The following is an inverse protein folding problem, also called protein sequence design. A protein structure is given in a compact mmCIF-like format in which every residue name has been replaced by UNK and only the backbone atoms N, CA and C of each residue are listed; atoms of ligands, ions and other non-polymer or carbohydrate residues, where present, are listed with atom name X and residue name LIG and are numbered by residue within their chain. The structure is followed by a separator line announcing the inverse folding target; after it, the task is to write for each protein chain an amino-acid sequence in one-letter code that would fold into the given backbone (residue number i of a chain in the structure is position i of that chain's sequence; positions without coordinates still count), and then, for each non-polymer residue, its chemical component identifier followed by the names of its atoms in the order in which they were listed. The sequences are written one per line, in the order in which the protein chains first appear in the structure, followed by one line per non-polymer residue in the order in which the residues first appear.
data_IF_298278304183
#
_entry.id   IF_298278304183
#
_cell.length_a   1.000
_cell.length_b   1.000
_cell.length_c   1.000
_cell.angle_alpha   90.00
_cell.angle_beta   90.00
_cell.angle_gamma   90.00
#
_symmetry.space_group_name_H-M   'P 1'
#
loop_
_entity.id
_entity.type
_entity.pdbx_description
1 polymer ?
#
# COMPACT_ATOMS: atom_id res chain seq x y z
N UNK A 1 -37.69 13.36 -19.70
CA UNK A 1 -37.69 14.24 -18.10
C UNK A 1 -36.73 13.89 -17.52
N UNK A 2 -36.12 15.31 -17.00
CA UNK A 2 -34.56 15.36 -16.69
C UNK A 2 -34.68 15.52 -15.40
N UNK A 3 -33.82 14.51 -14.85
CA UNK A 3 -33.85 14.42 -13.25
C UNK A 3 -33.49 15.56 -12.36
N UNK A 4 -33.75 15.22 -11.05
CA UNK A 4 -32.95 16.55 -10.19
C UNK A 4 -32.02 16.78 -10.08
N UNK A 5 -31.33 18.25 -10.68
CA UNK A 5 -29.80 18.64 -10.22
C UNK A 5 -29.22 17.85 -8.85
N UNK A 6 -27.71 17.75 -9.16
CA UNK A 6 -27.18 16.76 -8.33
C UNK A 6 -25.97 17.85 -7.55
N UNK A 7 -25.92 17.90 -6.16
CA UNK A 7 -25.05 18.62 -5.57
C UNK A 7 -24.62 17.34 -4.68
N UNK A 8 -23.03 17.52 -5.04
CA UNK A 8 -22.03 17.03 -3.86
C UNK A 8 -21.24 17.34 -3.09
N UNK A 9 -21.20 17.12 -2.31
CA UNK A 9 -21.16 17.93 -0.83
C UNK A 9 -19.89 17.34 -0.52
N UNK A 10 -18.78 17.36 -0.65
CA UNK A 10 -17.05 16.75 -0.82
C UNK A 10 -16.37 17.41 0.70
N UNK A 11 -16.31 18.33 0.44
CA UNK A 11 -15.82 19.56 1.74
C UNK A 11 -16.97 20.78 2.19
N UNK A 12 -17.02 20.95 3.39
CA UNK A 12 -17.75 22.03 3.87
C UNK A 12 -18.72 21.93 4.76
N UNK A 13 -19.44 22.82 5.52
CA UNK A 13 -21.05 23.00 6.32
C UNK A 13 -22.05 22.75 5.03
N UNK A 14 -22.70 21.57 5.58
CA UNK A 14 -24.36 20.85 4.75
C UNK A 14 -24.98 22.50 5.25
N UNK A 15 -25.77 23.31 4.10
CA UNK A 15 -26.96 23.93 5.29
C UNK A 15 -28.42 22.90 5.72
N UNK A 16 -28.43 23.76 7.06
CA UNK A 16 -29.12 22.85 7.94
C UNK A 16 -30.76 22.27 7.08
N UNK A 17 -31.02 23.45 6.05
CA UNK A 17 -32.35 23.31 5.58
C UNK A 17 -31.76 23.39 4.00
N UNK A 18 -32.32 22.45 3.13
CA UNK A 18 -32.12 21.72 2.02
C UNK A 18 -33.73 22.18 1.53
N UNK A 19 -34.15 23.10 0.52
CA UNK A 19 -35.30 22.63 0.01
C UNK A 19 -35.54 23.50 -1.37
N UNK A 20 -34.44 23.22 -1.98
CA UNK A 20 -34.28 23.71 -3.82
C UNK A 20 -34.65 22.86 -4.72
N UNK A 21 -35.09 21.17 -3.73
CA UNK A 21 -35.32 20.09 -4.62
C UNK A 21 -34.42 19.66 -5.58
N UNK A 22 -33.17 20.07 -4.82
CA UNK A 22 -31.82 19.14 -5.35
C UNK A 22 -32.14 17.84 -4.76
N UNK A 23 -30.77 17.21 -5.33
CA UNK A 23 -30.43 16.00 -4.69
C UNK A 23 -28.94 16.12 -4.29
N UNK A 24 -28.67 15.95 -2.74
CA UNK A 24 -27.60 16.25 -1.94
C UNK A 24 -27.17 14.96 -1.58
N UNK A 25 -26.02 14.59 -2.42
CA UNK A 25 -25.15 13.49 -2.08
C UNK A 25 -23.77 14.47 -1.24
N UNK A 26 -24.30 13.43 -0.09
CA UNK A 26 -22.82 13.86 1.05
C UNK A 26 -21.16 12.71 1.19
N UNK A 27 -20.55 13.39 1.19
CA UNK A 27 -19.09 12.17 1.13
C UNK A 27 -18.66 11.80 2.04
N UNK A 28 -18.25 12.70 2.93
CA UNK A 28 -17.76 12.16 4.68
C UNK A 28 -19.03 12.06 5.78
N UNK A 29 -20.44 12.39 5.01
CA UNK A 29 -21.38 12.33 6.52
C UNK A 29 -22.54 11.32 5.93
N UNK A 30 -22.84 10.19 7.80
CA UNK A 30 -24.34 9.38 7.15
C UNK A 30 -25.11 10.22 7.98
N UNK A 31 -25.82 11.26 6.86
CA UNK A 31 -27.54 11.57 6.65
C UNK A 31 -28.14 11.18 5.45
N UNK A 32 -29.11 10.98 5.47
CA UNK A 32 -30.46 10.22 4.89
C UNK A 32 -31.56 11.40 4.89
N UNK A 33 -32.27 11.59 3.84
CA UNK A 33 -33.72 11.76 4.02
C UNK A 33 -34.17 12.47 2.49
N UNK A 34 -35.16 12.76 2.17
CA UNK A 34 -35.68 12.58 0.43
C UNK A 34 -34.64 13.37 -0.44
N UNK A 35 -34.08 14.21 0.21
CA UNK A 35 -33.63 15.25 -0.98
C UNK A 35 -31.89 15.09 -0.60
N UNK A 36 -31.21 14.41 0.82
CA UNK A 36 -30.13 13.68 1.15
C UNK A 36 -29.89 11.94 1.13
N UNK A 37 -28.78 12.06 0.36
CA UNK A 37 -28.10 10.66 0.20
C UNK A 37 -26.73 10.64 0.94
N UNK A 38 -26.09 9.66 1.65
CA UNK A 38 -24.94 9.63 1.83
C UNK A 38 -24.54 8.58 1.12
N UNK A 39 -23.12 8.81 0.89
CA UNK A 39 -22.47 8.11 -0.05
C UNK A 39 -21.85 6.75 0.33
N UNK A 40 -21.24 7.07 2.04
CA UNK A 40 -20.86 6.23 2.92
C UNK A 40 -21.83 5.15 3.00
N UNK A 41 -22.69 5.56 3.78
CA UNK A 41 -24.22 4.16 3.58
C UNK A 41 -24.46 3.77 2.21
N UNK A 42 -24.55 4.55 1.52
CA UNK A 42 -25.15 3.63 0.01
C UNK A 42 -23.77 2.72 -0.33
N UNK A 43 -22.55 2.96 0.08
CA UNK A 43 -21.24 1.69 0.41
C UNK A 43 -21.43 0.84 1.37
N UNK A 44 -21.87 0.90 1.91
CA UNK A 44 -22.14 0.06 3.25
C UNK A 44 -23.61 -0.84 3.11
N UNK A 45 -24.57 -0.23 3.06
CA UNK A 45 -25.54 -1.03 2.30
C UNK A 45 -25.41 -1.83 1.19
N UNK A 46 -24.42 -1.57 0.42
CA UNK A 46 -23.69 -2.23 -0.59
C UNK A 46 -22.38 -3.12 -0.59
N UNK A 47 -22.15 -3.21 0.33
CA UNK A 47 -20.30 -3.60 0.72
C UNK A 47 -19.98 -4.84 -0.12
N UNK A 48 -20.40 -5.57 -0.24
CA UNK A 48 -20.13 -6.88 -0.73
C UNK A 48 -20.30 -6.48 -2.89
N UNK A 49 -21.36 -6.40 -3.67
CA UNK A 49 -21.06 -5.75 -4.37
C UNK A 49 -20.13 -4.35 -5.27
N UNK A 50 -20.13 -3.75 -4.06
CA UNK A 50 -19.02 -2.49 -4.27
C UNK A 50 -17.82 -3.20 -4.39
N UNK A 51 -17.35 -4.08 -3.47
CA UNK A 51 -15.94 -4.53 -3.08
C UNK A 51 -15.86 -5.56 -4.20
N UNK A 52 -16.70 -6.34 -4.81
CA UNK A 52 -16.31 -7.14 -6.10
C UNK A 52 -16.25 -6.26 -7.16
N UNK A 53 -17.00 -4.97 -7.58
CA UNK A 53 -16.39 -4.42 -8.31
C UNK A 53 -15.50 -3.45 -8.14
N UNK A 54 -14.96 -2.97 -7.09
CA UNK A 54 -13.63 -2.33 -6.78
C UNK A 54 -12.71 -3.53 -7.62
N UNK A 55 -12.50 -4.81 -6.70
CA UNK A 55 -11.73 -5.56 -7.00
C UNK A 55 -11.69 -5.95 -8.11
N UNK A 56 -12.50 -5.96 -9.67
CA UNK A 56 -12.84 -5.91 -10.53
C UNK A 56 -11.91 -5.02 -11.33
N UNK A 57 -12.27 -3.04 -10.87
CA UNK A 57 -11.66 -2.21 -11.76
C UNK A 57 -10.28 -2.44 -11.37
N UNK A 58 -9.64 -2.86 -9.92
CA UNK A 58 -7.88 -2.67 -9.60
C UNK A 58 -7.58 -3.71 -10.41
N UNK A 59 -8.31 -4.88 -10.62
CA UNK A 59 -7.60 -6.33 -11.34
C UNK A 59 -7.45 -5.97 -13.06
N UNK A 60 -8.23 -5.06 -13.44
CA UNK A 60 -8.50 -4.40 -14.96
C UNK A 60 -7.25 -3.14 -15.05
N UNK A 61 -6.68 -2.59 -13.97
CA UNK A 61 -5.54 -1.98 -13.99
C UNK A 61 -4.01 -2.46 -13.90
N UNK A 62 -4.27 -3.85 -13.62
CA UNK A 62 -3.01 -4.35 -14.35
C UNK A 62 -2.49 -5.03 -14.97
N UNK A 63 -4.09 -5.77 -15.56
CA UNK A 63 -3.79 -5.76 -17.31
C UNK A 63 -4.04 -4.53 -18.32
N UNK A 64 -3.87 -3.06 -18.26
CA UNK A 64 -3.55 -1.84 -18.82
C UNK A 64 -2.68 -2.46 -19.68
N UNK A 65 -2.77 -2.22 -21.33
CA UNK A 65 -2.05 -2.73 -22.37
C UNK A 65 -1.34 -1.16 -22.63
N UNK A 66 0.06 -1.12 -22.49
CA UNK A 66 0.61 0.36 -22.67
C UNK A 66 1.79 -0.26 -23.49
N UNK A 67 1.80 0.35 -24.60
CA UNK A 67 2.72 0.37 -25.64
C UNK A 67 3.32 -1.08 -25.78
N UNK A 68 2.37 -1.94 -26.00
CA UNK A 68 1.95 -3.32 -26.17
C UNK A 68 2.46 -4.47 -25.39
N UNK A 69 2.19 -4.08 -23.97
CA UNK A 69 2.47 -5.14 -23.30
C UNK A 69 1.93 -4.37 -21.79
N UNK A 70 1.25 -5.48 -21.32
CA UNK A 70 0.59 -5.00 -19.65
C UNK A 70 1.30 -3.81 -19.02
N UNK A 71 0.39 -3.59 -17.92
CA UNK A 71 1.36 -3.11 -17.04
C UNK A 71 2.22 -3.45 -15.66
N UNK A 72 1.58 -4.84 -15.48
CA UNK A 72 2.60 -5.66 -14.77
C UNK A 72 3.58 -6.26 -15.47
N UNK A 73 3.44 -6.51 -16.83
CA UNK A 73 4.43 -6.81 -17.29
C UNK A 73 5.91 -6.02 -17.56
N UNK A 74 5.36 -4.65 -17.87
CA UNK A 74 6.27 -3.56 -17.76
C UNK A 74 7.40 -3.28 -16.79
N UNK A 75 6.61 -3.67 -15.09
CA UNK A 75 7.06 -3.73 -14.14
C UNK A 75 7.60 -4.34 -13.40
N UNK A 76 8.28 -5.60 -14.38
CA UNK A 76 9.14 -7.01 -13.80
C UNK A 76 9.81 -6.49 -13.42
N UNK A 77 10.33 -6.92 -12.50
CA UNK A 77 12.31 -6.87 -11.91
C UNK A 77 12.95 -7.99 -12.73
N UNK A 78 14.58 -7.34 -12.17
CA UNK A 78 15.42 -8.72 -12.66
C UNK A 78 15.27 -10.17 -12.37
N UNK A 79 14.34 -10.14 -11.28
CA UNK A 79 14.37 -11.88 -10.35
C UNK A 79 12.71 -12.40 -11.17
N UNK A 80 12.32 -11.29 -11.93
CA UNK A 80 10.72 -11.63 -12.66
C UNK A 80 9.81 -11.60 -11.85
N UNK A 81 9.93 -10.89 -10.63
CA UNK A 81 8.66 -10.36 -9.85
C UNK A 81 8.10 -8.97 -10.30
N UNK A 82 6.88 -8.81 -10.53
CA UNK A 82 6.24 -7.24 -11.25
C UNK A 82 6.38 -6.45 -9.70
N UNK A 83 7.12 -5.57 -9.94
CA UNK A 83 6.80 -4.50 -9.16
C UNK A 83 5.23 -4.22 -8.82
N UNK A 84 4.10 -4.27 -9.58
CA UNK A 84 3.39 -3.87 -9.35
C UNK A 84 2.49 -3.95 -8.22
N UNK A 85 2.99 -5.06 -7.40
CA UNK A 85 2.56 -6.13 -6.44
C UNK A 85 3.00 -5.01 -5.03
N UNK A 86 3.72 -4.30 -5.32
CA UNK A 86 4.56 -3.38 -4.13
C UNK A 86 3.80 -1.76 -4.50
N UNK A 87 2.71 -1.98 -5.15
CA UNK A 87 2.39 -0.84 -5.54
C UNK A 87 1.20 -0.25 -4.75
N UNK A 88 0.91 1.03 -4.08
CA UNK A 88 -0.20 0.79 -3.27
C UNK A 88 -1.30 0.70 -3.85
N UNK A 89 -1.59 0.47 -5.39
CA UNK A 89 -2.86 0.22 -5.91
C UNK A 89 -3.54 -1.56 -5.79
N UNK A 90 -2.19 -2.26 -5.65
CA UNK A 90 -1.80 -3.35 -5.58
C UNK A 90 -2.62 -4.16 -3.93
N UNK A 91 -1.85 -3.47 -3.09
CA UNK A 91 -1.71 -3.17 -1.36
C UNK A 91 -2.98 -3.40 -1.44
N UNK A 92 -3.97 -1.78 -1.95
CA UNK A 92 -5.12 -1.74 -1.49
C UNK A 92 -5.37 -1.50 0.32
N UNK A 93 -4.05 -0.95 0.89
CA UNK A 93 -4.32 -0.42 2.09
C UNK A 93 -4.77 0.62 2.69
N UNK A 94 -6.16 1.05 2.97
CA UNK A 94 -6.56 2.12 4.08
C UNK A 94 -5.82 2.80 4.67
N UNK A 95 -4.83 2.35 5.69
CA UNK A 95 -3.30 3.14 5.98
C UNK A 95 -2.74 3.53 5.63
N UNK A 96 -2.60 3.23 4.28
CA UNK A 96 -1.58 3.88 2.99
C UNK A 96 -1.90 4.82 2.14
N UNK A 97 -3.56 4.88 2.04
CA UNK A 97 -4.27 5.60 1.35
C UNK A 97 -5.62 5.83 1.35
N UNK A 98 -6.20 6.65 1.25
CA UNK A 98 -7.96 7.09 1.01
C UNK A 98 -8.30 6.77 0.08
N UNK A 99 -7.09 6.65 -1.07
CA UNK A 99 -7.68 6.39 -2.58
C UNK A 99 -9.00 5.26 -2.95
N UNK A 100 -8.63 3.98 -2.31
CA UNK A 100 -9.58 3.26 -2.12
C UNK A 100 -11.21 3.65 -1.64
N UNK A 101 -10.98 4.69 -0.60
CA UNK A 101 -12.76 4.59 -0.23
C UNK A 101 -13.01 5.80 -0.72
N UNK A 102 -12.17 6.63 -1.42
CA UNK A 102 -12.28 7.87 -2.65
C UNK A 102 -12.93 6.74 -3.64
N UNK A 103 -12.34 5.76 -4.51
CA UNK A 103 -12.79 4.88 -5.36
C UNK A 103 -14.18 5.00 -5.25
N UNK A 104 -14.82 3.94 -3.93
CA UNK A 104 -15.75 3.45 -3.65
C UNK A 104 -17.01 4.39 -3.47
N UNK A 105 -16.83 5.60 -2.84
CA UNK A 105 -17.85 6.81 -3.18
C UNK A 105 -18.12 7.12 -4.13
N UNK A 106 -17.30 7.23 -5.25
CA UNK A 106 -17.33 7.39 -6.57
C UNK A 106 -17.90 6.55 -7.39
N UNK A 107 -17.55 5.50 -6.77
CA UNK A 107 -18.50 4.20 -7.72
C UNK A 107 -19.81 4.47 -6.89
N UNK A 108 -20.48 4.91 -6.00
CA UNK A 108 -21.54 5.16 -5.08
C UNK A 108 -22.20 6.10 -6.78
N UNK A 109 -21.48 7.37 -5.99
CA UNK A 109 -22.17 8.74 -6.77
C UNK A 109 -22.03 8.43 -8.19
N UNK A 110 -21.19 7.32 -8.81
CA UNK A 110 -22.08 7.44 -9.97
C UNK A 110 -23.22 6.52 -10.38
N UNK A 111 -23.81 5.26 -9.79
CA UNK A 111 -25.10 4.83 -9.69
C UNK A 111 -26.06 5.88 -9.46
N UNK A 112 -26.01 7.07 -8.37
CA UNK A 112 -26.77 8.03 -8.36
C UNK A 112 -27.29 8.89 -9.25
N UNK A 113 -26.01 8.89 -9.97
CA UNK A 113 -25.95 10.06 -11.21
C UNK A 113 -26.34 9.46 -12.41
N UNK A 114 -26.34 8.42 -12.60
CA UNK A 114 -26.75 7.20 -13.83
C UNK A 114 -28.41 6.99 -13.56
N UNK A 115 -29.05 6.81 -12.13
CA UNK A 115 -30.83 6.38 -12.34
C UNK A 115 -31.23 7.71 -11.92
N UNK A 116 -30.69 9.23 -11.65
CA UNK A 116 -31.29 10.63 -11.53
C UNK A 116 -31.14 11.07 -13.19
N UNK A 117 -30.08 10.69 -13.67
CA UNK A 117 -30.16 11.72 -15.07
C UNK A 117 -30.26 12.90 -15.06
N UNK A 118 -28.97 13.69 -13.82
CA UNK A 118 -28.91 14.93 -14.10
C UNK A 118 -28.81 16.19 -15.27
N UNK A 119 -29.69 17.17 -14.70
CA UNK A 119 -29.30 17.74 -16.23
C UNK A 119 -27.38 18.97 -15.57
N UNK A 120 -27.65 18.80 -14.26
CA UNK A 120 -26.36 19.46 -13.81
C UNK A 120 -25.58 18.99 -12.53
N UNK A 121 -24.19 18.91 -13.02
CA UNK A 121 -23.70 18.19 -10.86
C UNK A 121 -22.72 19.02 -10.40
N UNK A 122 -23.31 19.80 -9.44
CA UNK A 122 -22.94 20.71 -8.74
C UNK A 122 -21.50 19.96 -7.90
N UNK A 123 -19.99 20.15 -7.68
CA UNK A 123 -19.53 20.09 -6.56
C UNK A 123 -18.77 21.03 -5.56
N UNK A 124 -19.08 21.02 -4.17
CA UNK A 124 -18.76 21.87 -3.28
C UNK A 124 -17.68 21.22 -2.58
N UNK A 125 -16.28 21.69 -2.77
CA UNK A 125 -15.42 21.66 -2.66
C UNK A 125 -14.63 19.81 -2.67
N UNK A 126 -13.87 19.79 -2.61
CA UNK A 126 -12.61 18.39 -3.04
C UNK A 126 -10.91 18.71 -3.29
N UNK A 127 -11.04 17.52 -3.46
CA UNK A 127 -9.53 17.66 -3.86
C UNK A 127 -9.10 17.57 -5.82
N UNK A 128 -8.31 17.95 -6.40
CA UNK A 128 -8.53 17.62 -7.78
C UNK A 128 -8.11 16.54 -8.20
N UNK A 129 -8.00 15.70 -7.89
CA UNK A 129 -8.29 14.08 -8.17
C UNK A 129 -9.82 13.70 -8.26
N UNK A 130 -10.63 14.20 -7.28
CA UNK A 130 -12.04 13.93 -7.41
C UNK A 130 -12.95 15.07 -7.87
N UNK A 131 -11.76 16.35 -8.10
CA UNK A 131 -12.76 17.04 -9.23
C UNK A 131 -12.65 16.48 -10.71
N UNK A 132 -11.71 16.22 -10.89
CA UNK A 132 -11.31 15.25 -12.47
C UNK A 132 -11.94 14.30 -12.26
N UNK A 133 -12.17 13.31 -11.38
CA UNK A 133 -12.57 11.89 -11.65
C UNK A 133 -14.37 12.25 -11.63
N UNK A 134 -15.14 12.96 -11.26
CA UNK A 134 -16.62 13.46 -11.20
C UNK A 134 -16.86 14.41 -12.51
N UNK A 135 -15.47 15.14 -12.58
CA UNK A 135 -15.82 16.15 -14.29
C UNK A 135 -16.19 15.15 -15.17
N UNK A 136 -14.87 13.69 -15.46
CA UNK A 136 -15.13 12.86 -16.17
C UNK A 136 -16.18 12.23 -16.02
N UNK A 137 -16.66 11.95 -14.87
CA UNK A 137 -18.56 10.94 -15.04
C UNK A 137 -19.38 11.61 -15.33
N UNK A 138 -19.29 13.07 -15.26
CA UNK A 138 -20.28 13.63 -15.80
C UNK A 138 -20.17 14.12 -17.59
N UNK A 139 -19.00 14.13 -17.95
CA UNK A 139 -18.75 13.90 -18.95
C UNK A 139 -19.32 12.65 -20.11
N UNK A 140 -18.66 11.27 -19.02
CA UNK A 140 -19.82 10.37 -20.09
C UNK A 140 -21.24 10.17 -19.90
N UNK A 141 -21.58 11.02 -18.32
CA UNK A 141 -23.60 10.87 -18.79
C UNK A 141 -24.10 11.94 -19.60
N UNK A 142 -23.30 12.74 -19.99
CA UNK A 142 -23.77 14.09 -20.70
C UNK A 142 -24.40 14.83 -19.89
N UNK A 143 -23.92 15.26 -18.49
CA UNK A 143 -24.16 15.99 -17.44
C UNK A 143 -23.34 16.93 -17.44
N UNK A 144 -24.18 18.12 -17.26
CA UNK A 144 -23.24 20.00 -17.33
C UNK A 144 -22.22 19.73 -16.15
N UNK A 145 -21.20 19.76 -16.23
CA UNK A 145 -20.12 20.12 -14.31
C UNK A 145 -20.17 21.54 -14.24
N UNK A 146 -20.47 22.12 -12.54
CA UNK A 146 -20.15 23.13 -12.25
C UNK A 146 -19.47 22.63 -11.06
N UNK A 147 -18.68 24.10 -10.68
CA UNK A 147 -17.70 23.61 -9.31
C UNK A 147 -18.33 25.40 -8.64
N UNK A 148 -18.88 25.03 -6.99
CA UNK A 148 -18.79 25.79 -6.42
C UNK A 148 -17.54 26.49 -5.83
N UNK A 149 -16.65 27.40 -6.01
CA UNK A 149 -16.03 27.95 -5.39
C UNK A 149 -15.71 27.86 -4.27
N UNK A 150 -15.41 26.93 -2.98
CA UNK A 150 -15.11 27.19 -1.19
C UNK A 150 -13.98 27.92 -1.18
N UNK A 151 -14.25 29.37 -0.42
CA UNK A 151 -13.19 30.26 -0.05
C UNK A 151 -12.05 30.04 0.71
N UNK A 152 -11.43 28.51 1.19
CA UNK A 152 -11.14 28.01 1.69
C UNK A 152 -9.99 27.38 1.36
N UNK A 153 -8.66 28.20 0.75
CA UNK A 153 -7.45 28.08 0.85
C UNK A 153 -6.55 27.64 1.68
N UNK A 154 -6.48 26.28 1.37
CA UNK A 154 -5.24 25.34 1.97
C UNK A 154 -3.87 26.12 1.59
N UNK A 155 -3.55 27.15 2.49
CA UNK A 155 -2.39 27.45 2.13
C UNK A 155 -1.19 25.98 1.90
N UNK A 156 -1.23 25.00 1.71
CA UNK A 156 -0.58 23.97 1.76
C UNK A 156 0.20 23.14 0.56
N UNK A 157 -0.78 24.04 -0.53
CA UNK A 157 -0.67 23.52 -1.71
C UNK A 157 0.19 24.08 -2.83
N UNK A 158 1.56 24.82 -1.83
CA UNK A 158 2.73 25.81 -2.52
C UNK A 158 3.73 25.39 -2.39
N UNK A 159 3.98 23.52 -2.16
CA UNK A 159 5.68 23.75 -2.48
C UNK A 159 5.22 22.40 -3.19
N UNK A 160 6.21 22.61 -4.48
CA UNK A 160 6.40 20.87 -4.85
C UNK A 160 7.65 20.65 -4.66
N UNK A 161 7.79 20.13 -3.48
CA UNK A 161 8.95 19.34 -3.25
C UNK A 161 9.36 18.28 -4.22
N UNK A 162 10.57 17.99 -4.58
CA UNK A 162 11.21 16.99 -5.64
C UNK A 162 10.59 15.74 -4.65
N UNK A 163 9.83 15.17 -4.48
CA UNK A 163 9.27 13.96 -3.82
C UNK A 163 10.69 12.87 -3.77
N UNK A 164 11.40 12.55 -5.01
CA UNK A 164 12.39 11.94 -5.14
C UNK A 164 13.75 12.47 -5.04
N UNK A 165 14.17 13.80 -4.55
CA UNK A 165 15.16 14.19 -3.85
C UNK A 165 14.88 14.18 -2.15
N UNK A 166 13.90 14.11 -1.80
CA UNK A 166 13.70 13.94 -0.38
C UNK A 166 13.33 12.18 0.05
N UNK A 167 13.19 11.41 -0.87
CA UNK A 167 13.43 9.98 -0.86
C UNK A 167 14.87 9.45 -1.21
N UNK A 168 15.49 10.12 -1.48
CA UNK A 168 17.07 9.79 -1.59
C UNK A 168 17.51 10.51 -0.25
N UNK A 169 17.08 11.39 0.32
CA UNK A 169 18.02 12.05 1.94
C UNK A 169 17.25 10.63 2.77
N UNK A 170 15.66 10.82 3.02
CA UNK A 170 15.21 9.81 3.63
C UNK A 170 15.68 8.74 3.77
N UNK A 171 15.96 7.84 2.65
CA UNK A 171 16.75 6.48 2.19
C UNK A 171 18.12 6.24 2.95
N UNK A 172 18.88 7.47 2.31
CA UNK A 172 20.16 7.54 3.26
C UNK A 172 20.10 7.60 5.09
N UNK A 173 19.21 8.42 5.46
CA UNK A 173 19.35 8.61 6.92
C UNK A 173 18.64 6.90 7.23
N UNK A 174 17.55 6.39 6.38
CA UNK A 174 16.74 5.02 6.76
C UNK A 174 17.88 3.93 6.96
N UNK A 175 19.29 3.87 6.07
CA UNK A 175 20.19 3.07 5.81
C UNK A 175 21.49 3.37 7.09
N UNK A 176 21.81 4.11 7.33
CA UNK A 176 22.77 5.30 8.27
C UNK A 176 21.79 4.49 9.20
N UNK A 177 20.60 3.96 9.92
CA UNK A 177 20.31 3.87 11.20
C UNK A 177 20.14 1.91 10.85
N UNK A 178 19.83 1.56 10.20
CA UNK A 178 20.12 0.55 9.68
C UNK A 178 21.32 -0.24 9.47
N UNK A 179 22.54 0.76 9.13
CA UNK A 179 23.50 -0.35 8.56
C UNK A 179 23.99 -0.97 9.65
N UNK A 180 23.67 -0.63 11.49
CA UNK A 180 23.93 -1.66 12.44
C UNK A 180 24.24 -3.00 12.56
N UNK A 181 22.79 -3.08 11.84
CA UNK A 181 22.31 -4.41 11.55
C UNK A 181 23.79 -5.84 10.68
N UNK A 182 24.19 -5.20 10.26
CA UNK A 182 25.81 -5.33 9.50
C UNK A 182 26.78 -6.12 11.04
N UNK A 183 26.39 -6.05 12.15
CA UNK A 183 27.21 -6.34 12.94
C UNK A 183 27.01 -7.94 13.74
N UNK A 184 25.55 -8.26 13.14
CA UNK A 184 25.24 -9.22 12.85
C UNK A 184 26.00 -10.62 12.57
N UNK A 185 26.57 -11.45 12.77
CA UNK A 185 27.48 -12.42 11.64
C UNK A 185 26.34 -12.96 10.64
N UNK A 186 26.42 -13.57 9.45
CA UNK A 186 25.91 -14.59 8.77
C UNK A 186 24.92 -15.47 9.28
N UNK A 187 23.54 -15.72 9.39
CA UNK A 187 23.12 -17.13 10.32
C UNK A 187 23.96 -18.47 10.03
N UNK A 188 24.21 -19.39 10.32
CA UNK A 188 24.30 -20.67 10.34
C UNK A 188 22.63 -21.08 9.89
N UNK A 189 22.45 -20.99 8.77
CA UNK A 189 21.66 -21.36 8.22
C UNK A 189 20.89 -23.03 8.28
N UNK A 190 19.68 -23.63 9.35
CA UNK A 190 19.51 -24.89 9.14
C UNK A 190 19.00 -25.50 8.35
N UNK A 191 19.40 -26.66 8.25
CA UNK A 191 18.91 -26.98 6.91
C UNK A 191 18.12 -28.60 7.24
N UNK A 192 17.65 -29.94 6.64
CA UNK A 192 16.79 -30.66 6.62
C UNK A 192 15.75 -30.77 6.18
N UNK A 193 15.39 -32.07 5.95
CA UNK A 193 13.70 -32.24 5.38
C UNK A 193 12.64 -32.02 6.20
N UNK A 194 12.74 -31.72 7.51
CA UNK A 194 11.76 -30.70 8.12
C UNK A 194 12.27 -29.48 8.43
N UNK A 195 13.12 -28.92 7.93
CA UNK A 195 13.50 -27.64 8.34
C UNK A 195 12.22 -26.38 7.87
N UNK A 196 11.96 -25.59 8.96
CA UNK A 196 10.83 -24.44 8.27
C UNK A 196 11.48 -22.99 8.55
N UNK A 197 11.36 -22.23 7.14
CA UNK A 197 11.57 -20.86 7.26
C UNK A 197 10.28 -20.13 7.97
N UNK A 198 10.62 -19.09 8.83
CA UNK A 198 9.40 -17.99 9.54
C UNK A 198 10.17 -16.55 9.09
N UNK A 199 8.96 -16.03 8.34
CA UNK A 199 9.11 -14.21 8.43
C UNK A 199 8.57 -13.67 9.96
N UNK A 200 8.71 -13.17 10.48
CA UNK A 200 8.33 -12.22 11.26
C UNK A 200 8.38 -10.95 11.44
N UNK A 201 7.79 -10.19 12.13
CA UNK A 201 7.64 -8.84 12.89
C UNK A 201 8.87 -9.25 14.28
N UNK A 202 9.96 -7.90 14.15
CA UNK A 202 10.53 -8.00 15.58
C UNK A 202 9.93 -6.93 16.47
N UNK A 203 8.39 -7.40 16.81
CA UNK A 203 7.53 -6.99 17.78
C UNK A 203 6.79 -7.96 18.68
N UNK A 204 6.00 -6.84 19.65
CA UNK A 204 5.21 -7.56 20.40
C UNK A 204 5.90 -9.20 21.12
N UNK A 205 7.32 -9.13 21.43
CA UNK A 205 7.94 -9.85 22.10
C UNK A 205 7.90 -10.17 23.40
N UNK A 206 7.54 -11.54 24.03
CA UNK A 206 7.13 -11.89 24.99
C UNK A 206 8.29 -11.70 26.04
N UNK A 207 8.22 -10.42 27.21
CA UNK A 207 9.24 -10.32 28.06
C UNK A 207 9.74 -11.58 28.62
N UNK A 208 9.00 -11.99 29.15
CA UNK A 208 9.68 -12.84 30.49
C UNK A 208 10.73 -14.14 29.15
N UNK A 209 10.04 -14.41 28.10
CA UNK A 209 10.90 -14.97 27.49
C UNK A 209 11.97 -15.19 26.81
N UNK A 210 11.99 -13.74 26.48
CA UNK A 210 12.75 -12.45 25.80
C UNK A 210 14.35 -13.01 27.15
N UNK A 211 13.82 -12.65 28.18
CA UNK A 211 14.95 -11.99 29.44
C UNK A 211 15.69 -13.16 29.60
N UNK A 212 14.96 -14.64 29.17
CA UNK A 212 15.70 -15.85 29.31
C UNK A 212 16.50 -15.95 27.70
N UNK A 213 16.45 -15.25 27.40
CA UNK A 213 17.32 -15.57 26.16
C UNK A 213 16.72 -15.78 25.04
N UNK A 214 15.39 -16.31 24.78
CA UNK A 214 14.75 -17.01 23.72
C UNK A 214 13.89 -16.35 23.21
N UNK A 215 13.53 -16.65 22.25
CA UNK A 215 12.49 -15.86 21.33
C UNK A 215 11.59 -16.59 21.37
N UNK A 216 10.16 -15.46 21.66
CA UNK A 216 9.21 -15.83 21.97
C UNK A 216 8.72 -14.66 21.54
N UNK A 217 6.99 -14.62 20.61
CA UNK A 217 6.47 -13.31 20.24
C UNK A 217 5.24 -13.71 20.48
N UNK A 218 4.11 -12.84 20.61
CA UNK A 218 2.82 -13.10 20.75
C UNK A 218 2.12 -13.23 19.61
N UNK A 219 2.43 -12.87 18.42
CA UNK A 219 2.15 -13.15 16.98
C UNK A 219 2.11 -14.69 17.09
N UNK A 220 3.24 -15.36 17.46
CA UNK A 220 3.28 -16.86 17.35
C UNK A 220 2.57 -17.53 18.10
N UNK A 221 2.54 -17.26 19.54
CA UNK A 221 1.62 -17.77 20.60
C UNK A 221 3.47 -18.87 20.72
N UNK A 222 2.79 -19.89 21.27
CA UNK A 222 3.05 -21.25 22.04
C UNK A 222 4.24 -21.72 20.49
N UNK A 223 3.92 -21.25 19.48
CA UNK A 223 4.59 -22.02 18.16
C UNK A 223 5.96 -22.14 17.92
N UNK A 224 6.78 -21.36 18.80
CA UNK A 224 8.30 -21.04 18.79
C UNK A 224 8.64 -22.50 20.12
N UNK A 225 7.93 -22.60 20.94
CA UNK A 225 8.38 -23.56 21.81
C UNK A 225 7.85 -25.03 21.61
N UNK A 226 6.83 -25.33 20.26
CA UNK A 226 6.46 -26.85 19.72
C UNK A 226 7.72 -27.12 18.88
N UNK A 227 7.71 -26.27 18.12
CA UNK A 227 9.08 -26.16 17.36
C UNK A 227 10.29 -26.52 17.99
N UNK A 228 10.79 -25.91 18.93
CA UNK A 228 11.85 -26.71 19.53
C UNK A 228 11.65 -27.83 20.47
N UNK A 229 10.76 -27.96 20.96
CA UNK A 229 10.57 -29.67 21.49
C UNK A 229 10.69 -30.96 20.60
N UNK A 230 10.06 -30.27 19.31
CA UNK A 230 9.97 -31.12 18.02
C UNK A 230 11.66 -31.53 17.89
N UNK A 231 12.67 -30.65 18.10
CA UNK A 231 14.06 -30.49 17.55
C UNK A 231 14.48 -30.17 16.17
N UNK A 232 13.12 -29.37 15.28
CA UNK A 232 13.67 -28.85 14.06
C UNK A 232 14.50 -27.84 14.15
N UNK A 233 14.94 -27.92 12.64
CA UNK A 233 15.82 -26.92 12.64
C UNK A 233 15.19 -25.42 11.77
N UNK A 234 15.03 -24.28 12.62
CA UNK A 234 14.07 -23.19 12.57
C UNK A 234 14.97 -22.34 11.69
N UNK A 235 14.29 -21.31 11.11
CA UNK A 235 15.19 -20.68 10.52
C UNK A 235 14.31 -19.00 10.61
N UNK A 236 15.28 -18.00 11.39
CA UNK A 236 13.73 -16.88 11.40
C UNK A 236 14.44 -15.68 10.91
N UNK A 237 13.63 -15.09 9.76
CA UNK A 237 13.86 -13.81 9.71
C UNK A 237 13.30 -12.37 9.85
N UNK A 238 13.82 -11.61 10.84
CA UNK A 238 13.02 -10.69 11.47
C UNK A 238 12.70 -9.53 10.80
N UNK A 239 11.65 -8.92 10.89
CA UNK A 239 11.19 -7.40 9.67
C UNK A 239 11.26 -6.44 11.10
N UNK A 240 12.68 -5.73 11.08
CA UNK A 240 12.77 -4.45 12.03
C UNK A 240 11.46 -3.29 12.01
N UNK A 241 10.61 -3.09 12.24
CA UNK A 241 9.25 -2.53 12.51
C UNK A 241 9.54 -0.98 13.08
N UNK A 242 10.47 -0.75 14.44
CA UNK A 242 10.92 0.67 14.63
C UNK A 242 9.90 1.60 15.63
N UNK A 243 8.71 0.85 16.03
CA UNK A 243 7.52 1.43 16.55
C UNK A 243 8.10 1.27 18.33
N UNK A 244 7.08 2.23 18.79
CA UNK A 244 7.71 3.00 20.07
C UNK A 244 7.47 1.63 21.19
N UNK A 245 6.95 0.16 20.61
CA UNK A 245 6.65 -0.68 21.11
C UNK A 245 8.28 -1.77 20.86
N UNK A 246 9.04 -1.56 19.86
CA UNK A 246 10.08 -2.59 18.91
C UNK A 246 11.38 -1.99 20.31
N UNK A 247 12.27 -2.97 20.61
CA UNK A 247 13.57 -3.00 20.50
C UNK A 247 14.54 -1.62 19.91
N UNK A 248 14.91 -1.01 20.59
CA UNK A 248 16.26 0.12 19.44
C UNK A 248 16.80 -1.00 18.88
N UNK A 249 17.72 -0.33 17.54
CA UNK A 249 18.65 -1.09 16.89
C UNK A 249 19.79 -2.05 17.42
N UNK A 250 20.03 -1.04 18.63
CA UNK A 250 21.75 -1.97 19.20
C UNK A 250 20.93 -3.17 19.97
N UNK A 251 19.99 -2.62 20.81
CA UNK A 251 19.37 -3.74 21.74
C UNK A 251 18.83 -5.18 20.67
N UNK A 252 18.00 -4.92 19.73
CA UNK A 252 17.24 -5.86 18.14
C UNK A 252 18.49 -6.72 18.30
N UNK A 253 19.86 -5.96 17.69
CA UNK A 253 21.19 -6.92 17.55
C UNK A 253 21.43 -7.86 18.61
N UNK A 254 21.72 -7.11 20.15
CA UNK A 254 21.48 -7.59 21.14
C UNK A 254 21.19 -9.21 21.35
N UNK A 255 19.71 -9.01 21.26
CA UNK A 255 18.53 -10.22 21.42
C UNK A 255 18.91 -11.24 20.41
N UNK A 256 19.23 -10.69 18.97
CA UNK A 256 18.93 -11.75 18.19
C UNK A 256 20.37 -12.64 18.74
N UNK A 257 21.42 -11.87 18.74
CA UNK A 257 22.67 -12.53 19.19
C UNK A 257 22.60 -13.59 20.67
N UNK A 258 21.18 -12.98 21.42
CA UNK A 258 21.35 -14.19 22.55
C UNK A 258 20.73 -15.05 21.70
N UNK A 259 19.53 -15.14 21.17
CA UNK A 259 18.85 -16.54 20.91
C UNK A 259 19.70 -17.05 19.91
N UNK A 260 20.40 -16.51 18.86
CA UNK A 260 21.50 -17.53 18.42
C UNK A 260 22.53 -18.55 19.16
N UNK A 261 22.93 -17.52 20.07
CA UNK A 261 24.02 -18.17 21.40
C UNK A 261 23.35 -19.26 22.47
N UNK A 262 21.95 -19.64 22.46
CA UNK A 262 20.87 -20.43 23.48
C UNK A 262 21.69 -21.97 22.33
N UNK A 263 22.33 -22.62 23.90
CA UNK A 263 22.92 -24.12 22.93
C UNK A 263 21.79 -25.00 22.76
N UNK A 264 20.99 -25.10 23.97
CA UNK A 264 19.20 -25.37 24.15
C UNK A 264 18.77 -25.69 22.76
N UNK A 265 18.71 -24.63 21.97
CA UNK A 265 17.95 -24.39 20.44
C UNK A 265 18.42 -24.76 19.23
N UNK A 266 17.68 -25.45 18.19
CA UNK A 266 18.37 -25.43 16.93
C UNK A 266 17.56 -24.80 16.31
N UNK A 267 17.87 -23.38 16.58
CA UNK A 267 17.12 -21.70 15.58
C UNK A 267 17.97 -21.42 14.67
N UNK A 268 18.20 -20.34 13.64
CA UNK A 268 18.70 -19.41 13.44
C UNK A 268 18.08 -18.07 13.28
N UNK A 269 17.96 -17.03 13.68
CA UNK A 269 17.74 -15.91 13.77
C UNK A 269 18.89 -14.43 13.06
N UNK A 270 18.12 -13.94 12.19
CA UNK A 270 18.42 -12.85 11.62
C UNK A 270 17.24 -11.69 11.43
N UNK A 271 18.61 -10.49 10.56
CA UNK A 271 17.28 -9.82 9.98
C UNK A 271 17.56 -9.43 8.62
N UNK A 272 17.22 -8.86 7.83
CA UNK A 272 17.63 -9.11 6.03
C UNK A 272 18.60 -8.09 6.40
N UNK A 273 18.53 -6.93 7.23
CA UNK A 273 19.61 -5.90 7.02
C UNK A 273 21.02 -6.14 7.18
N UNK A 274 21.09 -7.33 7.73
CA UNK A 274 22.58 -7.74 7.90
C UNK A 274 23.22 -8.43 6.71
N UNK A 275 21.96 -8.62 5.83
CA UNK A 275 22.68 -8.55 4.18
C UNK A 275 23.30 -7.51 3.57
N UNK A 276 22.47 -6.08 4.43
CA UNK A 276 22.90 -4.75 3.29
C UNK A 276 24.39 -4.60 3.17
N UNK A 277 24.73 -4.08 1.82
CA UNK A 277 26.17 -4.18 1.42
C UNK A 277 26.31 -3.16 0.28
N UNK A 278 27.31 -2.24 -0.03
CA UNK A 278 27.53 -0.93 -0.48
C UNK A 278 27.05 -1.36 -2.01
N UNK A 279 27.20 -2.68 -2.38
CA UNK A 279 26.85 -2.69 -3.72
C UNK A 279 25.52 -3.36 -4.13
N UNK A 280 24.97 -3.58 -3.23
CA UNK A 280 23.85 -4.31 -3.15
C UNK A 280 22.83 -2.62 -3.51
N UNK A 281 23.29 -1.85 -2.66
CA UNK A 281 22.81 -0.05 -1.98
C UNK A 281 22.71 0.27 -4.00
N UNK A 282 23.71 0.28 -4.58
CA UNK A 282 23.86 0.52 -5.70
C UNK A 282 22.94 -0.08 -6.90
N UNK A 283 22.93 -1.19 -6.64
CA UNK A 283 21.87 -2.16 -7.33
C UNK A 283 19.88 -1.39 -7.29
N UNK A 284 20.23 -1.44 -5.77
CA UNK A 284 18.90 -0.96 -5.50
C UNK A 284 18.29 0.59 -6.14
N UNK A 285 19.55 1.41 -6.51
CA UNK A 285 19.36 2.79 -6.92
C UNK A 285 19.65 2.79 -8.40
N UNK A 286 19.85 1.52 -8.90
CA UNK A 286 20.11 1.51 -10.73
C UNK A 286 18.51 1.06 -10.83
N UNK A 287 17.93 0.02 -10.17
CA UNK A 287 16.60 -0.32 -10.35
C UNK A 287 15.34 1.07 -10.31
N UNK A 288 15.55 1.49 -9.04
CA UNK A 288 14.79 2.71 -8.83
C UNK A 288 14.76 3.64 -9.93
N UNK A 289 15.96 4.00 -10.52
CA UNK A 289 16.21 5.02 -11.77
C UNK A 289 15.45 4.41 -13.08
N UNK A 290 15.16 2.59 -12.83
CA UNK A 290 14.93 2.75 -14.40
C UNK A 290 13.30 2.81 -13.98
N UNK A 291 12.88 2.39 -12.56
CA UNK A 291 11.54 2.62 -12.40
C UNK A 291 10.79 4.43 -12.44
N UNK A 292 11.93 5.34 -12.08
CA UNK A 292 11.48 6.41 -12.51
C UNK A 292 11.51 6.76 -13.81
N UNK A 293 12.06 6.33 -14.73
CA UNK A 293 11.81 6.45 -16.25
C UNK A 293 10.79 5.73 -16.70
N UNK A 294 10.55 4.46 -16.01
CA UNK A 294 8.99 4.01 -16.93
C UNK A 294 8.45 4.65 -15.93
N UNK A 295 8.22 5.32 -14.86
CA UNK A 295 6.84 6.09 -14.39
C UNK A 295 7.04 7.05 -14.96
N UNK A 296 7.83 7.99 -16.02
CA UNK A 296 7.42 8.91 -16.91
C UNK A 296 6.63 8.42 -17.88
N UNK A 297 7.49 7.36 -18.56
CA UNK A 297 7.16 6.66 -19.76
C UNK A 297 5.14 6.04 -19.45
N UNK A 298 4.79 5.21 -18.65
CA UNK A 298 3.75 4.89 -18.77
C UNK A 298 3.13 5.78 -17.50
N UNK A 299 2.19 6.38 -18.80
CA UNK A 299 1.18 7.09 -18.04
C UNK A 299 -0.32 6.76 -17.86
N UNK A 300 -0.42 5.52 -16.90
CA UNK A 300 -1.70 4.80 -17.39
C UNK A 300 -2.83 5.12 -16.79
N UNK A 301 -2.82 5.89 -15.96
CA UNK A 301 -3.28 6.96 -14.92
C UNK A 301 -3.42 8.12 -15.90
N UNK A 302 -2.89 8.88 -17.11
CA UNK A 302 -2.94 9.93 -17.22
C UNK A 302 -2.99 10.17 -18.64
N UNK A 303 -3.05 9.43 -19.31
CA UNK A 303 -3.13 9.59 -21.09
C UNK A 303 -4.61 8.35 -21.34
N UNK A 304 -4.43 9.12 -22.71
CA UNK A 304 -6.01 8.46 -23.66
C UNK A 304 -6.37 6.50 -23.57
N UNK A 305 -5.23 6.02 -22.64
CA UNK A 305 -5.70 4.90 -23.10
C UNK A 305 -6.74 4.23 -22.75
N UNK A 306 -7.65 3.53 -23.76
CA UNK A 306 -9.00 3.17 -24.15
C UNK A 306 -9.18 1.94 -23.14
N UNK A 307 -9.46 1.87 -22.10
CA UNK A 307 -10.08 0.43 -21.52
C UNK A 307 -11.41 0.13 -21.80
N UNK A 308 -11.38 -0.83 -22.23
CA UNK A 308 -12.91 -2.22 -21.87
C UNK A 308 -13.31 -2.25 -20.03
N UNK A 309 -13.33 -1.00 -19.54
CA UNK A 309 -13.67 -1.06 -18.03
C UNK A 309 -14.53 0.66 -17.77
N UNK A 310 -15.81 -0.29 -16.72
CA UNK A 310 -16.75 0.84 -16.74
C UNK A 310 -16.66 2.34 -16.52
N UNK A 311 -15.38 2.73 -16.05
CA UNK A 311 -14.87 4.35 -15.77
C UNK A 311 -13.76 4.66 -15.53
N UNK A 312 -12.93 4.77 -16.91
CA UNK A 312 -11.98 5.37 -16.91
C UNK A 312 -11.02 6.70 -15.91
N UNK A 313 -12.53 7.41 -15.80
CA UNK A 313 -12.47 8.76 -15.00
C UNK A 313 -12.23 8.52 -13.59
N UNK A 314 -12.29 7.61 -13.01
CA UNK A 314 -11.74 6.90 -11.69
C UNK A 314 -9.81 6.75 -11.18
N UNK A 315 -9.26 6.63 -12.60
CA UNK A 315 -8.11 6.89 -12.84
C UNK A 315 -7.41 7.98 -12.31
N UNK A 316 -7.69 8.96 -12.21
CA UNK A 316 -7.61 10.45 -11.41
C UNK A 316 -7.29 10.21 -10.41
N UNK A 317 -8.01 9.47 -9.47
CA UNK A 317 -7.81 9.11 -8.15
C UNK A 317 -6.26 8.21 -8.02
N UNK A 318 -6.22 6.95 -8.18
CA UNK A 318 -4.97 6.22 -7.94
C UNK A 318 -3.47 7.09 -8.79
N UNK A 319 -3.82 7.64 -10.12
CA UNK A 319 -2.21 8.22 -10.55
C UNK A 319 -1.76 8.85 -9.50
N UNK A 320 -2.27 9.44 -8.20
CA UNK A 320 -1.07 10.08 -7.52
C UNK A 320 -0.44 8.71 -6.71
N UNK A 321 -1.17 7.98 -6.54
CA UNK A 321 -0.66 6.96 -5.19
C UNK A 321 0.49 6.01 -6.05
N UNK A 322 -0.16 5.64 -7.63
CA UNK A 322 0.90 4.75 -8.38
C UNK A 322 2.25 5.67 -8.55
N UNK A 323 2.13 6.79 -8.84
CA UNK A 323 3.30 7.78 -8.71
C UNK A 323 4.53 7.70 -8.08
N UNK A 324 3.39 7.67 -6.84
CA UNK A 324 3.97 7.63 -5.00
C UNK A 324 4.99 6.93 -4.99
N UNK A 325 4.20 5.39 -5.14
CA UNK A 325 4.82 4.08 -4.78
C UNK A 325 5.48 3.93 -6.04
N UNK A 326 6.12 4.33 -7.40
CA UNK A 326 7.26 4.20 -8.00
C UNK A 326 8.17 5.34 -7.56
N UNK A 327 8.26 6.09 -7.18
CA UNK A 327 9.31 7.72 -7.37
C UNK A 327 9.62 8.00 -5.86
N UNK A 328 8.83 7.72 -4.95
CA UNK A 328 8.81 7.71 -3.40
C UNK A 328 10.01 6.93 -2.69
N UNK A 329 10.04 7.13 -1.29
CA UNK A 329 10.47 6.09 -0.28
C UNK A 329 10.21 4.75 -0.60
N UNK A 330 8.70 4.66 -0.28
CA UNK A 330 8.17 3.19 -0.50
C UNK A 330 9.44 2.11 -1.57
N UNK A 331 9.68 2.81 -2.88
CA UNK A 331 10.05 2.38 -3.73
C UNK A 331 11.60 1.78 -3.49
N UNK A 332 11.87 2.78 -2.72
CA UNK A 332 13.44 2.71 -2.66
C UNK A 332 13.59 1.41 -1.51
N UNK A 333 12.42 1.41 -0.49
CA UNK A 333 12.26 0.58 0.58
C UNK A 333 12.20 -1.04 -0.04
N UNK A 334 11.19 -1.39 -0.89
CA UNK A 334 10.26 -2.29 -1.43
C UNK A 334 11.53 -3.19 -2.05
N UNK A 335 12.04 -2.16 -3.38
CA UNK A 335 13.52 -2.62 -4.39
C UNK A 335 14.84 -3.21 -3.32
N UNK A 336 14.82 -2.63 -2.21
CA UNK A 336 15.67 -3.08 -1.01
C UNK A 336 15.40 -4.55 -0.08
N UNK A 337 14.07 -4.27 0.19
CA UNK A 337 13.55 -5.53 0.98
C UNK A 337 14.06 -6.93 -0.39
N UNK A 338 13.05 -6.52 -1.72
CA UNK A 338 13.63 -7.46 -2.86
C UNK A 338 15.10 -8.14 -2.95
N UNK A 339 16.01 -7.55 -3.00
CA UNK A 339 17.67 -7.07 -2.79
C UNK A 339 17.92 -7.95 -1.58
N UNK A 340 17.28 -7.52 -0.40
CA UNK A 340 17.69 -8.68 0.93
C UNK A 340 17.54 -9.95 0.66
N UNK A 341 15.89 -10.56 0.22
CA UNK A 341 15.27 -11.66 0.65
C UNK A 341 15.70 -12.33 -0.43
N UNK A 342 16.49 -11.81 -1.79
CA UNK A 342 16.97 -12.67 -2.83
C UNK A 342 18.51 -13.07 -2.44
N UNK A 343 19.00 -11.96 -1.51
CA UNK A 343 20.22 -12.48 -1.10
C UNK A 343 20.19 -13.91 0.02
N UNK A 344 19.00 -13.41 1.02
CA UNK A 344 18.34 -14.68 1.67
C UNK A 344 18.25 -16.11 0.92
N UNK A 345 17.73 -15.75 0.51
CA UNK A 345 16.69 -17.06 -0.32
C UNK A 345 17.81 -17.65 -1.08
N UNK A 346 18.86 -17.05 -1.66
CA UNK A 346 20.39 -17.35 -2.46
C UNK A 346 21.45 -18.33 -1.34
N UNK A 347 21.28 -18.03 -0.02
CA UNK A 347 22.18 -18.63 0.93
C UNK A 347 21.63 -19.95 1.65
N UNK A 348 20.27 -19.26 2.13
CA UNK A 348 19.48 -20.26 2.88
C UNK A 348 19.23 -21.67 2.21
N UNK A 349 19.66 -23.11 2.59
CA UNK A 349 18.58 -24.28 2.17
C UNK A 349 17.36 -24.36 1.76
N UNK A 350 17.20 -25.44 1.12
CA UNK A 350 15.74 -25.51 0.75
C UNK A 350 15.14 -25.61 2.25
N UNK A 351 13.88 -25.16 2.30
CA UNK A 351 12.61 -25.26 3.37
C UNK A 351 11.87 -26.16 3.11
N UNK A 352 11.63 -27.40 3.74
CA UNK A 352 10.19 -27.74 3.56
C UNK A 352 9.07 -26.75 3.90
N UNK A 353 8.67 -26.24 4.65
CA UNK A 353 7.75 -24.97 4.56
C UNK A 353 8.28 -23.35 4.73
N UNK A 354 7.74 -22.80 4.22
CA UNK A 354 8.15 -21.35 5.06
C UNK A 354 6.29 -20.25 5.73
N UNK A 355 5.97 -19.76 6.04
CA UNK A 355 5.41 -19.35 7.47
C UNK A 355 5.66 -18.20 7.50
N UNK A 356 4.66 -17.06 7.16
CA UNK A 356 4.77 -15.57 7.46
C UNK A 356 3.29 -15.08 8.14
N UNK A 357 2.94 -13.86 9.09
CA UNK A 357 2.00 -13.10 9.42
C UNK A 357 1.53 -12.45 7.72
N UNK A 358 0.13 -13.32 7.19
CA UNK A 358 -0.79 -12.84 6.16
C UNK A 358 -1.65 -11.59 6.23
N UNK A 359 -0.78 -10.21 6.45
CA UNK A 359 -1.29 -8.83 6.75
C UNK A 359 -1.87 -8.79 5.50
N UNK A 360 -1.72 -8.89 4.09
CA UNK A 360 -1.83 -8.40 2.94
C UNK A 360 -0.86 -7.15 2.55
N UNK A 361 0.48 -7.20 2.63
CA UNK A 361 1.21 -5.35 2.54
C UNK A 361 2.29 -6.22 1.46
N UNK A 362 2.69 -5.18 1.44
CA UNK A 362 3.90 -5.37 0.05
C UNK A 362 4.97 -6.14 0.30
N UNK A 363 5.73 -6.48 1.49
CA UNK A 363 6.63 -7.68 1.49
C UNK A 363 6.35 -8.87 1.58
N UNK A 364 5.22 -9.38 1.78
CA UNK A 364 4.77 -10.94 1.51
C UNK A 364 4.55 -11.19 0.28
#
# INVERSE_FOLDING_TARGET
MTGRPIVVWASGEIPREIDDGNLHCLWDRCSEGECRRSLLNHVERNGDRFRDRYLQWVEGLADIECHGSSLVDQLVLNNGLSFWWMTRAAERSPWRSNAVATVLRLMALEELVREELPPVVLLVGADRSVEKAIKGLCMDVGARFERKRSWHLRLRDLKPRPHTLQAIVLFGKLIGQRWKFRRLPRPSWRSGDDSVFFCSYFENLTHDVTEAGRFGSTFWGDVPEILDESARGNNWVHLYVGAHSAPDVDESIDLVRRFNREPSRNDAHTFPEAYLTKGLLVRVLRQWLSLLVLSIRIRPFTGDVILPADSPWLRAVMAKDFAVSLRGLEALWHLLLVELFDKIAAEMPPQASGYYLCENISWE
#
